data_IF_273823815081
#
_entry.id   IF_273823815081
#
_cell.length_a   1.000
_cell.length_b   1.000
_cell.length_c   1.000
_cell.angle_alpha   90.00
_cell.angle_beta   90.00
_cell.angle_gamma   90.00
#
_symmetry.space_group_name_H-M   'P 1'
#
loop_
_entity.id
_entity.type
_entity.pdbx_description
1 polymer ?
#
# COMPACT_ATOMS: atom_id res chain seq x y z
N UNK A 1 -11.24 -23.89 31.42
CA UNK A 1 -11.56 -22.47 32.05
C UNK A 1 -12.35 -21.19 31.42
N UNK A 2 -13.57 -21.69 30.89
CA UNK A 2 -14.73 -20.28 30.65
C UNK A 2 -14.25 -18.95 30.81
N UNK A 3 -13.56 -18.14 29.87
CA UNK A 3 -13.38 -16.84 29.97
C UNK A 3 -14.27 -16.29 30.22
N UNK A 4 -14.73 -15.19 31.12
CA UNK A 4 -16.19 -14.87 31.35
C UNK A 4 -15.70 -13.33 30.41
N UNK A 5 -17.18 -12.87 29.84
CA UNK A 5 -16.78 -11.66 29.30
C UNK A 5 -17.24 -10.65 30.46
N UNK A 6 -15.68 -9.67 31.01
CA UNK A 6 -16.16 -8.54 31.79
C UNK A 6 -16.82 -7.19 30.52
N UNK A 7 -17.90 -6.78 30.93
CA UNK A 7 -18.22 -5.59 30.29
C UNK A 7 -17.95 -4.86 30.66
N UNK A 8 -16.76 -3.77 30.45
CA UNK A 8 -16.20 -2.70 31.20
C UNK A 8 -14.83 -2.65 30.97
N UNK A 9 -14.39 -3.83 30.53
CA UNK A 9 -12.79 -3.43 30.93
C UNK A 9 -12.48 -3.00 29.26
N UNK A 10 -11.95 -1.66 29.64
CA UNK A 10 -11.62 -1.13 28.15
C UNK A 10 -10.67 -2.23 27.15
N UNK A 11 -11.04 -1.71 25.95
CA UNK A 11 -10.12 -2.78 24.80
C UNK A 11 -8.79 -1.98 25.08
N UNK A 12 -7.64 -3.15 25.33
CA UNK A 12 -6.34 -3.59 25.21
C UNK A 12 -5.45 -2.24 23.76
N UNK A 13 -5.26 -1.36 24.82
CA UNK A 13 -4.45 -0.08 23.77
C UNK A 13 -3.70 -0.66 22.75
N UNK A 14 -3.12 -1.43 23.11
CA UNK A 14 -1.97 -2.17 21.89
C UNK A 14 -1.76 -3.94 22.17
N UNK A 15 -1.48 -4.66 21.54
CA UNK A 15 -0.98 -5.94 21.49
C UNK A 15 0.08 -6.12 20.77
N UNK A 16 1.48 -7.12 21.36
CA UNK A 16 2.46 -7.46 20.67
C UNK A 16 1.99 -8.65 19.87
N UNK A 17 2.42 -8.26 18.18
CA UNK A 17 2.46 -9.75 17.82
C UNK A 17 3.73 -9.93 16.45
N UNK A 18 4.14 -11.12 16.20
CA UNK A 18 5.33 -11.68 15.84
C UNK A 18 4.69 -11.79 14.09
N UNK A 19 5.62 -11.29 13.66
CA UNK A 19 5.36 -11.51 11.92
C UNK A 19 6.47 -11.92 11.57
N UNK A 20 6.59 -13.50 10.95
CA UNK A 20 6.96 -13.72 9.87
C UNK A 20 7.37 -12.64 8.77
N UNK A 21 8.74 -12.25 8.43
CA UNK A 21 8.89 -11.94 7.04
C UNK A 21 9.77 -12.72 6.65
N UNK A 22 9.40 -12.91 5.17
CA UNK A 22 10.12 -13.52 4.29
C UNK A 22 10.96 -12.94 3.74
N UNK A 23 12.81 -13.45 3.84
CA UNK A 23 13.82 -13.04 3.98
C UNK A 23 14.44 -13.61 2.84
N UNK A 24 15.47 -13.32 1.80
CA UNK A 24 16.30 -13.78 0.85
C UNK A 24 17.43 -15.20 2.00
N UNK A 25 17.68 -14.69 2.54
CA UNK A 25 18.57 -15.64 3.70
C UNK A 25 17.30 -16.45 4.98
N UNK A 26 15.86 -16.56 4.50
CA UNK A 26 14.86 -17.64 5.64
C UNK A 26 14.11 -16.78 6.07
N UNK A 27 12.93 -17.13 6.43
CA UNK A 27 11.75 -16.54 7.19
C UNK A 27 12.61 -15.84 8.66
N UNK A 28 12.38 -14.72 9.15
CA UNK A 28 12.74 -13.70 10.07
C UNK A 28 11.40 -13.23 10.58
N UNK A 29 11.43 -13.84 12.31
CA UNK A 29 10.95 -12.78 13.12
C UNK A 29 10.99 -11.58 13.35
N UNK A 30 10.07 -11.00 13.36
CA UNK A 30 10.53 -9.47 14.07
C UNK A 30 8.85 -9.16 14.58
N UNK A 31 9.15 -8.72 16.05
CA UNK A 31 8.17 -8.52 17.31
C UNK A 31 7.77 -6.78 16.96
N UNK A 32 6.33 -7.36 16.34
CA UNK A 32 5.92 -5.63 16.32
C UNK A 32 4.80 -5.26 17.54
N UNK A 33 4.83 -4.12 17.68
CA UNK A 33 3.63 -3.53 19.09
C UNK A 33 2.59 -3.14 17.97
N UNK A 34 1.22 -3.62 17.91
CA UNK A 34 0.16 -2.63 17.41
C UNK A 34 -1.07 -2.14 18.02
N UNK A 35 -1.34 -0.82 18.04
CA UNK A 35 -2.82 -0.16 18.30
C UNK A 35 -3.59 -1.21 18.11
N UNK A 36 -4.82 -1.21 19.31
CA UNK A 36 -6.14 -1.87 18.95
C UNK A 36 -6.70 -0.93 18.30
N UNK A 37 -7.54 -1.64 17.41
CA UNK A 37 -8.70 -0.80 16.15
C UNK A 37 -9.82 -1.54 16.49
N UNK A 38 -11.27 -0.69 16.46
CA UNK A 38 -12.85 -1.47 16.47
C UNK A 38 -12.44 -2.24 14.89
N UNK A 39 -13.57 -3.27 14.45
CA UNK A 39 -13.81 -3.74 13.74
C UNK A 39 -14.22 -2.84 12.22
N UNK A 40 -14.75 -1.85 12.71
CA UNK A 40 -15.84 -0.50 11.92
C UNK A 40 -14.39 0.63 12.02
N UNK A 41 -13.37 0.77 12.44
CA UNK A 41 -12.49 1.83 12.73
C UNK A 41 -11.64 1.46 11.61
N UNK A 42 -11.14 0.42 11.54
CA UNK A 42 -10.14 -0.87 10.49
C UNK A 42 -10.48 -1.08 9.36
N UNK A 43 -11.75 -1.14 8.98
CA UNK A 43 -12.79 -1.44 8.13
C UNK A 43 -12.56 0.03 7.43
N UNK A 44 -12.80 0.82 7.56
CA UNK A 44 -12.84 2.00 7.20
C UNK A 44 -11.21 2.80 7.15
N UNK A 45 -10.81 2.36 7.82
CA UNK A 45 -9.21 2.59 7.06
C UNK A 45 -8.29 2.12 6.07
N UNK A 46 -8.83 0.37 5.86
CA UNK A 46 -8.94 -0.27 4.38
C UNK A 46 -9.26 0.49 3.29
N UNK A 47 -10.89 1.14 3.97
CA UNK A 47 -11.15 1.52 2.43
C UNK A 47 -10.65 2.92 2.32
N UNK A 48 -10.24 3.50 3.23
CA UNK A 48 -9.57 5.19 2.46
C UNK A 48 -8.40 4.81 1.97
N UNK A 49 -7.60 3.54 2.30
CA UNK A 49 -6.20 2.64 1.74
C UNK A 49 -6.44 3.03 0.51
N UNK A 50 -7.69 2.03 0.15
CA UNK A 50 -7.93 1.46 -1.18
C UNK A 50 -8.19 2.23 -1.83
N UNK A 51 -9.22 3.80 -1.82
CA UNK A 51 -9.75 4.75 -2.02
C UNK A 51 -8.17 5.87 -2.92
N UNK A 52 -7.35 6.14 -1.88
CA UNK A 52 -6.21 6.48 -2.13
C UNK A 52 -5.38 5.82 -2.94
N UNK A 53 -5.24 3.99 -3.33
CA UNK A 53 -4.51 3.70 -4.21
C UNK A 53 -5.09 3.62 -5.17
N UNK A 54 -6.12 3.92 -5.44
CA UNK A 54 -7.19 3.95 -6.92
C UNK A 54 -7.14 5.23 -7.23
N UNK A 55 -6.99 6.40 -6.60
CA UNK A 55 -6.89 7.66 -6.87
C UNK A 55 -5.01 8.07 -7.37
N UNK A 56 -4.27 7.80 -6.59
CA UNK A 56 -2.85 7.62 -7.50
C UNK A 56 -2.59 6.47 -8.82
N UNK A 57 -3.73 5.52 -8.94
CA UNK A 57 -3.00 5.04 -9.96
C UNK A 57 -3.88 5.33 -11.03
N UNK A 58 -5.00 6.66 -11.04
CA UNK A 58 -5.80 7.06 -12.04
C UNK A 58 -4.78 8.17 -12.42
N UNK A 59 -4.02 9.02 -11.44
CA UNK A 59 -3.58 10.02 -11.33
C UNK A 59 -2.36 9.74 -12.60
N UNK A 60 -1.82 8.76 -12.42
CA UNK A 60 -0.46 7.67 -12.97
C UNK A 60 -0.94 7.78 -14.42
N UNK A 61 -2.27 7.31 -14.93
CA UNK A 61 -2.94 7.34 -16.23
C UNK A 61 -2.99 8.57 -16.43
N UNK A 62 -3.70 9.07 -16.19
CA UNK A 62 -3.54 10.82 -16.56
C UNK A 62 -2.39 11.36 -17.02
N UNK A 63 -1.55 11.43 -16.06
CA UNK A 63 -0.56 11.67 -16.47
C UNK A 63 0.40 11.30 -17.61
N UNK A 64 0.16 10.17 -17.58
CA UNK A 64 0.71 9.15 -18.96
C UNK A 64 0.26 9.73 -20.12
N UNK A 65 -0.90 10.12 -19.99
CA UNK A 65 -2.31 10.53 -21.15
C UNK A 65 -1.87 12.14 -21.49
N UNK A 66 -1.13 12.90 -20.39
CA UNK A 66 -1.04 14.08 -20.62
C UNK A 66 0.89 14.20 -21.33
N UNK A 67 1.46 13.40 -20.90
CA UNK A 67 3.02 13.29 -21.64
C UNK A 67 2.92 12.49 -22.85
N UNK A 68 2.09 11.70 -23.10
CA UNK A 68 2.08 11.65 -24.67
C UNK A 68 1.31 12.94 -25.73
N UNK A 69 0.08 13.52 -24.67
CA UNK A 69 -0.40 14.40 -25.46
C UNK A 69 0.35 15.64 -25.95
N UNK A 70 1.66 15.92 -24.68
CA UNK A 70 2.48 16.81 -25.24
C UNK A 70 3.49 16.34 -26.02
N UNK A 71 3.94 15.01 -25.91
CA UNK A 71 4.83 14.60 -26.93
C UNK A 71 4.48 14.42 -28.50
N UNK A 72 2.83 14.50 -28.59
CA UNK A 72 2.21 14.62 -30.06
C UNK A 72 2.54 16.26 -30.01
N UNK A 73 1.95 16.95 -29.72
CA UNK A 73 1.89 18.27 -29.93
C UNK A 73 3.22 18.99 -30.07
N UNK A 74 4.81 18.15 -29.96
CA UNK A 74 6.22 18.69 -30.18
C UNK A 74 6.24 18.09 -31.86
N UNK A 75 5.32 16.89 -31.03
CA UNK A 75 6.05 16.09 -33.11
C UNK A 75 5.19 16.45 -34.24
N UNK A 76 3.87 17.33 -34.13
CA UNK A 76 2.99 17.87 -34.98
C UNK A 76 3.39 18.80 -35.17
N UNK A 77 4.21 19.74 -34.36
CA UNK A 77 5.11 21.03 -34.56
C UNK A 77 6.32 20.78 -35.48
N UNK A 78 6.71 19.75 -35.74
CA UNK A 78 8.22 19.86 -36.60
C UNK A 78 7.68 18.68 -37.56
N UNK A 79 6.35 18.15 -37.65
CA UNK A 79 6.10 16.73 -39.07
C UNK A 79 4.94 17.52 -40.09
N UNK A 80 4.80 17.71 -41.31
CA UNK A 80 4.28 18.07 -42.26
C UNK A 80 3.34 17.16 -42.35
N UNK A 81 2.90 15.79 -41.28
CA UNK A 81 2.55 14.96 -41.40
C UNK A 81 1.11 15.34 -40.09
N UNK A 82 0.39 16.18 -40.04
CA UNK A 82 -0.67 16.35 -38.81
C UNK A 82 -1.64 15.70 -38.61
N UNK A 83 -2.48 14.89 -37.59
CA UNK A 83 -3.59 14.29 -37.92
C UNK A 83 -4.86 14.88 -38.12
N UNK A 84 -5.62 14.67 -39.33
CA UNK A 84 -6.63 15.92 -39.81
C UNK A 84 -7.41 15.66 -39.17
N UNK A 85 -8.41 14.45 -37.94
CA UNK A 85 -9.31 14.17 -37.95
C UNK A 85 -8.98 14.09 -36.32
N UNK A 86 -9.84 14.48 -35.27
CA UNK A 86 -10.20 14.14 -34.08
C UNK A 86 -9.82 12.75 -33.42
N UNK A 87 -10.06 11.51 -34.22
CA UNK A 87 -10.42 10.22 -33.85
C UNK A 87 -8.70 9.56 -33.98
N UNK A 88 -7.99 10.04 -35.26
CA UNK A 88 -6.58 9.93 -35.56
C UNK A 88 -5.56 10.33 -34.57
N UNK A 89 -5.99 11.84 -34.44
CA UNK A 89 -5.39 12.39 -33.51
C UNK A 89 -5.41 11.54 -31.78
N UNK A 90 -6.28 11.15 -31.46
CA UNK A 90 -6.63 10.61 -29.68
C UNK A 90 -5.73 9.14 -30.06
N UNK A 91 -6.00 8.36 -31.64
CA UNK A 91 -4.88 6.73 -31.71
C UNK A 91 -3.44 7.51 -31.69
N UNK A 92 -2.98 8.34 -32.13
CA UNK A 92 -1.94 8.65 -31.67
C UNK A 92 -1.17 9.02 -30.94
N UNK A 93 -2.21 9.38 -29.65
CA UNK A 93 -1.94 9.97 -28.37
C UNK A 93 -1.58 8.60 -27.93
N UNK A 94 -2.90 7.91 -27.67
CA UNK A 94 -3.08 6.68 -27.48
C UNK A 94 -1.70 5.57 -27.50
N UNK A 95 -1.38 5.79 -28.61
CA UNK A 95 -0.03 5.24 -29.28
C UNK A 95 1.56 5.41 -28.56
N UNK A 96 0.97 6.71 -28.19
CA UNK A 96 2.33 7.67 -27.80
C UNK A 96 2.52 7.43 -26.11
N UNK A 97 1.01 7.21 -25.66
CA UNK A 97 1.58 6.50 -24.32
C UNK A 97 2.32 5.20 -23.91
N UNK A 98 3.19 6.43 -23.07
CA UNK A 98 4.20 5.10 -22.47
C UNK A 98 3.95 4.17 -21.33
N UNK A 99 3.78 2.77 -21.37
CA UNK A 99 3.75 2.12 -20.39
C UNK A 99 4.14 2.35 -19.59
N UNK A 100 2.80 2.17 -18.04
CA UNK A 100 3.64 2.51 -16.67
C UNK A 100 4.79 1.03 -16.03
N UNK A 101 5.59 1.55 -16.02
CA UNK A 101 6.18 -0.07 -15.38
C UNK A 101 5.65 -0.87 -14.44
N UNK A 102 5.80 -1.85 -14.46
CA UNK A 102 5.13 -2.85 -13.17
C UNK A 102 6.07 -2.60 -11.83
N UNK A 103 7.34 -2.23 -12.03
CA UNK A 103 8.58 -1.77 -10.96
C UNK A 103 7.91 0.08 -10.24
N UNK A 104 7.32 0.41 -11.10
CA UNK A 104 6.28 1.47 -10.09
C UNK A 104 5.09 1.37 -9.83
N UNK A 105 4.53 0.56 -10.23
CA UNK A 105 3.43 -0.06 -9.41
C UNK A 105 3.80 -0.66 -8.00
N UNK A 106 5.24 -1.40 -8.06
CA UNK A 106 5.56 -2.13 -6.70
C UNK A 106 5.74 -1.11 -5.74
N UNK A 107 6.57 -0.30 -6.44
CA UNK A 107 7.25 0.65 -5.43
C UNK A 107 5.93 1.53 -5.21
N UNK A 108 4.77 2.29 -5.67
CA UNK A 108 3.55 2.67 -5.37
C UNK A 108 3.36 1.66 -4.14
N UNK A 109 2.82 0.44 -4.47
CA UNK A 109 2.27 -0.74 -3.32
C UNK A 109 3.10 -0.70 -2.01
N UNK A 110 4.27 -0.36 -2.28
CA UNK A 110 5.26 -0.84 -1.40
C UNK A 110 5.27 0.37 -0.14
N UNK A 111 4.88 1.75 -0.64
CA UNK A 111 4.61 2.76 -0.17
C UNK A 111 3.21 2.95 0.68
N UNK A 112 2.18 2.69 0.18
CA UNK A 112 1.28 2.86 0.28
C UNK A 112 0.68 1.59 1.46
N UNK A 113 1.58 0.05 1.63
CA UNK A 113 1.58 -0.64 2.66
C UNK A 113 2.52 0.04 3.45
N UNK A 114 3.62 0.57 3.48
CA UNK A 114 4.24 1.05 4.60
C UNK A 114 3.65 2.26 5.28
N UNK A 115 2.81 2.89 4.99
CA UNK A 115 1.79 3.98 5.16
C UNK A 115 1.01 3.06 6.22
N UNK A 116 0.20 2.50 5.80
CA UNK A 116 -1.12 1.79 6.50
C UNK A 116 -0.57 0.85 7.61
N UNK A 117 0.96 0.12 7.17
CA UNK A 117 1.54 -0.57 8.72
C UNK A 117 1.60 0.55 10.03
N UNK A 118 2.36 1.55 9.43
CA UNK A 118 2.59 2.79 10.27
C UNK A 118 1.69 3.22 10.91
N UNK A 119 0.71 3.43 10.64
CA UNK A 119 -0.98 3.77 11.34
C UNK A 119 -1.13 2.60 11.89
N UNK A 120 -1.34 0.94 11.80
CA UNK A 120 -1.57 0.37 13.31
C UNK A 120 -0.28 -0.09 13.99
N UNK A 121 1.03 0.11 14.08
CA UNK A 121 1.81 0.13 14.60
C UNK A 121 2.17 1.04 15.32
N UNK A 122 2.80 0.99 17.19
CA UNK A 122 3.20 1.59 18.31
C UNK A 122 4.75 1.16 18.12
N UNK A 123 5.20 0.10 17.98
CA UNK A 123 6.65 0.13 18.00
C UNK A 123 7.17 -1.12 17.53
N UNK A 124 8.03 -1.09 16.89
CA UNK A 124 9.02 -2.90 16.25
C UNK A 124 10.42 -3.18 17.19
N UNK A 125 11.25 -4.17 17.18
CA UNK A 125 12.42 -4.57 17.80
C UNK A 125 13.55 -4.36 16.69
N UNK A 126 13.16 -3.66 15.70
CA UNK A 126 14.12 -3.19 14.91
C UNK A 126 15.13 -2.17 15.17
N UNK A 127 16.61 -2.25 15.24
CA UNK A 127 17.48 -1.46 15.63
C UNK A 127 17.34 -0.20 14.55
N UNK A 128 16.37 -0.20 13.58
CA UNK A 128 15.80 1.26 12.63
C UNK A 128 14.75 1.92 13.14
N UNK A 129 14.54 3.20 13.07
CA UNK A 129 13.58 4.08 13.75
C UNK A 129 12.42 3.29 12.95
N UNK A 130 11.03 3.03 13.67
CA UNK A 130 10.13 2.86 13.29
C UNK A 130 9.18 4.31 12.63
N UNK A 131 9.22 3.90 11.16
CA UNK A 131 8.88 5.16 10.59
C UNK A 131 8.83 4.63 8.74
N UNK A 132 7.42 5.42 8.27
CA UNK A 132 6.85 5.07 6.94
C UNK A 132 7.84 5.24 6.13
N UNK A 133 8.92 5.60 6.29
CA UNK A 133 10.37 5.18 5.48
C UNK A 133 10.52 3.52 5.21
N UNK A 134 11.19 3.39 6.77
CA UNK A 134 11.75 2.23 6.88
C UNK A 134 10.52 0.77 6.59
N UNK A 135 9.48 1.19 7.03
CA UNK A 135 8.27 0.13 6.48
C UNK A 135 8.28 0.12 4.64
N UNK A 136 8.47 1.44 4.18
CA UNK A 136 8.15 1.65 2.88
C UNK A 136 9.39 0.46 2.44
N UNK A 137 10.56 1.31 2.76
CA UNK A 137 11.97 0.19 2.45
C UNK A 137 11.83 -1.84 2.57
N UNK A 138 11.54 -1.61 3.70
CA UNK A 138 10.98 -3.10 4.01
C UNK A 138 9.62 -3.89 3.19
N UNK A 139 9.05 -3.48 2.55
CA UNK A 139 7.93 -3.65 2.08
C UNK A 139 8.16 -3.44 0.50
N UNK A 140 9.68 -2.72 0.06
CA UNK A 140 9.89 -2.88 -1.61
C UNK A 140 11.27 -4.19 -1.55
N UNK A 141 11.95 -3.93 -0.48
CA UNK A 141 12.95 -4.85 -0.32
C UNK A 141 12.61 -6.43 -0.35
N UNK A 142 11.51 -7.00 0.70
CA UNK A 142 10.67 -8.11 0.98
C UNK A 142 9.22 -8.25 0.39
N UNK A 143 9.18 -8.73 -0.51
CA UNK A 143 7.60 -8.96 -1.66
C UNK A 143 7.16 -10.14 -0.13
N UNK A 144 5.89 -9.50 0.18
CA UNK A 144 4.69 -10.51 1.00
C UNK A 144 5.12 -9.90 2.43
N UNK A 145 5.96 -9.19 2.45
CA UNK A 145 6.60 -8.50 4.12
C UNK A 145 4.75 -7.79 4.34
N UNK A 146 4.35 -6.87 3.48
CA UNK A 146 3.28 -6.48 4.24
C UNK A 146 1.66 -7.06 4.31
N UNK A 147 1.62 -8.43 3.53
CA UNK A 147 0.90 -9.22 3.61
C UNK A 147 0.76 -10.02 4.92
N UNK A 148 1.89 -10.19 5.27
CA UNK A 148 2.49 -10.74 6.25
C UNK A 148 2.12 -10.44 8.12
N UNK A 149 2.62 -9.11 7.76
CA UNK A 149 2.19 -7.72 8.96
C UNK A 149 0.99 -7.79 8.72
N UNK A 150 0.08 -7.68 7.91
CA UNK A 150 -1.50 -7.85 7.79
C UNK A 150 -1.90 -8.73 8.52
N UNK A 151 -1.66 -10.18 8.25
CA UNK A 151 -1.96 -11.53 8.44
C UNK A 151 -1.98 -11.55 10.24
N UNK A 152 -0.61 -11.44 10.38
CA UNK A 152 -0.66 -11.40 12.02
C UNK A 152 -1.19 -10.23 12.87
N UNK A 153 -1.17 -9.08 12.07
CA UNK A 153 -2.80 -7.56 12.47
C UNK A 153 -4.28 -8.30 12.72
N UNK A 154 -4.51 -9.03 11.91
CA UNK A 154 -5.69 -9.22 11.68
C UNK A 154 -6.20 -10.63 12.42
N UNK A 155 -5.21 -11.74 12.40
CA UNK A 155 -5.25 -12.78 13.82
C UNK A 155 -5.05 -12.47 15.33
N UNK A 156 -4.24 -11.83 15.06
CA UNK A 156 -3.68 -10.84 16.91
C UNK A 156 -4.93 -10.36 17.64
N UNK A 157 -5.75 -9.74 16.44
CA UNK A 157 -6.86 -8.57 16.33
C UNK A 157 -8.54 -9.58 16.73
N UNK A 158 -8.62 -10.48 15.99
CA UNK A 158 -9.45 -11.64 15.60
C UNK A 158 -9.24 -12.45 16.83
N UNK A 159 -8.02 -13.21 17.41
CA UNK A 159 -7.88 -14.29 18.39
C UNK A 159 -7.75 -13.30 19.90
N UNK A 160 -7.79 -12.02 20.00
CA UNK A 160 -7.94 -10.96 20.98
C UNK A 160 -10.01 -11.30 21.33
N UNK A 161 -10.25 -11.52 20.32
CA UNK A 161 -12.11 -11.52 19.93
C UNK A 161 -12.47 -12.79 20.58
N UNK A 162 -11.46 -13.82 19.92
CA UNK A 162 -11.98 -15.04 20.89
C UNK A 162 -11.55 -16.03 21.67
N UNK A 163 -10.49 -14.44 22.36
CA UNK A 163 -9.95 -15.02 23.66
C UNK A 163 -10.53 -14.51 25.19
N UNK A 164 -11.51 -13.51 24.55
CA UNK A 164 -12.81 -12.57 25.25
C UNK A 164 -14.24 -13.02 25.86
#
# INVERSE_FOLDING_TARGET
>A
MATKLVIGKSAPKSFPMNVEVPTPHGPREINFEAKYMLSTEWAKLREDHAEGISKVTKEMFDAAKVEATRAYTIASQNAPKVATTEAEREKEILALMKPIKDSEFESMRAKFAGELIFKIMTGWDLDAPLSVASLTEMCDQYPGSAESVFKAYNEAREGTRAKN
#
